data_IF_929348942434
#
_entry.id   IF_929348942434
#
_cell.length_a   1.000
_cell.length_b   1.000
_cell.length_c   1.000
_cell.angle_alpha   90.00
_cell.angle_beta   90.00
_cell.angle_gamma   90.00
#
_symmetry.space_group_name_H-M   'P 1'
#
loop_
_entity.id
_entity.type
_entity.pdbx_description
1 polymer ?
#
# COMPACT_ATOMS: atom_id res chain seq x y z
N UNK A 1 -12.33 -46.73 38.24
CA UNK A 1 -12.87 -45.58 37.66
C UNK A 1 -11.83 -45.22 36.22
N UNK A 2 -12.20 -45.77 35.32
CA UNK A 2 -11.56 -45.32 33.79
C UNK A 2 -11.98 -43.93 33.57
N UNK A 3 -11.14 -43.36 32.94
CA UNK A 3 -11.11 -42.32 32.17
C UNK A 3 -12.23 -42.30 31.04
N UNK A 4 -13.28 -41.10 30.89
CA UNK A 4 -14.08 -40.70 29.53
C UNK A 4 -12.87 -40.27 28.53
N UNK A 5 -12.92 -41.02 27.14
CA UNK A 5 -12.39 -41.08 26.05
C UNK A 5 -13.65 -39.91 25.20
N UNK A 6 -13.56 -38.60 25.22
CA UNK A 6 -14.70 -37.80 24.81
C UNK A 6 -14.04 -38.20 23.17
N UNK A 7 -14.74 -39.10 22.02
CA UNK A 7 -14.55 -39.20 20.81
C UNK A 7 -14.99 -38.12 19.89
N UNK A 8 -14.37 -37.15 19.70
CA UNK A 8 -15.06 -36.37 18.91
C UNK A 8 -14.89 -36.53 17.55
N UNK A 9 -16.05 -36.84 17.21
CA UNK A 9 -16.35 -37.83 15.66
C UNK A 9 -16.15 -36.70 14.56
N UNK A 10 -15.51 -36.58 13.78
CA UNK A 10 -14.69 -35.59 12.65
C UNK A 10 -16.43 -35.97 11.55
N UNK A 11 -17.11 -34.87 12.43
CA UNK A 11 -18.37 -34.96 11.16
C UNK A 11 -17.80 -33.83 9.85
N UNK A 12 -17.55 -34.00 8.81
CA UNK A 12 -17.06 -33.02 7.94
C UNK A 12 -18.53 -32.06 7.57
N UNK A 13 -18.46 -31.29 7.93
CA UNK A 13 -19.68 -30.24 7.31
C UNK A 13 -19.76 -30.35 6.47
N UNK A 14 -20.40 -31.49 5.66
CA UNK A 14 -20.76 -31.12 4.23
C UNK A 14 -22.19 -30.38 4.13
N UNK A 15 -22.03 -29.05 4.22
CA UNK A 15 -23.35 -28.25 4.28
C UNK A 15 -23.35 -27.70 2.69
N UNK A 16 -24.29 -28.37 1.98
CA UNK A 16 -24.68 -28.05 0.86
C UNK A 16 -24.37 -26.25 0.92
N UNK A 17 -24.78 -25.51 1.85
CA UNK A 17 -24.96 -24.29 1.55
C UNK A 17 -23.76 -23.55 1.80
N UNK A 18 -22.75 -24.27 2.62
CA UNK A 18 -21.33 -23.28 2.51
C UNK A 18 -20.29 -24.57 1.23
N UNK A 19 -20.66 -25.48 1.01
CA UNK A 19 -20.26 -25.09 -0.86
C UNK A 19 -20.57 -25.04 -1.69
N UNK A 20 -22.09 -24.24 -1.63
CA UNK A 20 -22.64 -23.30 -2.91
C UNK A 20 -22.30 -21.62 -2.09
N UNK A 21 -21.82 -21.61 -1.20
CA UNK A 21 -20.93 -20.14 -1.03
C UNK A 21 -19.96 -20.63 -1.97
N UNK A 22 -18.95 -21.57 -1.51
CA UNK A 22 -17.89 -21.34 -2.38
C UNK A 22 -17.50 -21.51 -3.97
N UNK A 23 -18.79 -22.30 -4.39
CA UNK A 23 -19.09 -22.49 -5.62
C UNK A 23 -19.69 -21.52 -6.68
N UNK A 24 -20.54 -20.44 -5.74
CA UNK A 24 -20.98 -18.82 -6.45
C UNK A 24 -20.01 -18.82 -6.99
N UNK A 25 -20.09 -18.06 -8.21
CA UNK A 25 -19.23 -17.34 -9.20
C UNK A 25 -19.49 -15.99 -8.36
N UNK A 26 -18.52 -15.15 -8.23
CA UNK A 26 -18.57 -13.80 -7.34
C UNK A 26 -19.57 -13.35 -8.40
N UNK A 27 -20.47 -12.12 -8.22
CA UNK A 27 -21.62 -11.90 -9.02
C UNK A 27 -20.69 -10.50 -9.70
N UNK A 28 -19.19 -10.22 -9.49
CA UNK A 28 -18.81 -8.75 -9.38
C UNK A 28 -17.31 -9.53 -10.35
N UNK A 29 -16.67 -10.56 -10.96
CA UNK A 29 -16.44 -11.19 -11.10
C UNK A 29 -14.77 -11.03 -11.01
N UNK A 30 -14.66 -11.28 -9.99
CA UNK A 30 -13.03 -11.43 -8.94
C UNK A 30 -12.16 -12.53 -9.19
N UNK A 31 -12.75 -13.63 -10.43
CA UNK A 31 -11.31 -14.24 -11.27
C UNK A 31 -10.47 -13.81 -11.46
N UNK A 32 -10.41 -12.30 -12.02
CA UNK A 32 -9.40 -11.54 -12.15
C UNK A 32 -8.70 -10.23 -11.82
N UNK A 33 -9.49 -9.64 -10.63
CA UNK A 33 -9.73 -8.71 -10.08
C UNK A 33 -8.32 -8.14 -8.97
N UNK A 34 -6.87 -8.50 -9.16
CA UNK A 34 -6.44 -8.07 -8.05
C UNK A 34 -6.43 -6.62 -7.90
N UNK A 35 -7.07 -6.24 -7.02
CA UNK A 35 -7.07 -4.66 -6.51
C UNK A 35 -5.85 -3.92 -6.01
N UNK A 36 -5.78 -2.67 -6.38
CA UNK A 36 -4.80 -1.75 -6.07
C UNK A 36 -3.85 -2.97 -4.67
N UNK A 37 -2.49 -3.69 -4.90
CA UNK A 37 -1.59 -4.04 -3.94
C UNK A 37 -1.37 -3.21 -2.23
N UNK A 38 -1.90 -1.57 -2.96
CA UNK A 38 -1.53 -0.63 -1.55
C UNK A 38 -3.04 -0.16 -1.90
N UNK A 39 -4.16 -0.86 -1.25
CA UNK A 39 -5.52 -0.14 -1.37
C UNK A 39 -5.38 1.40 -0.61
N UNK A 40 -6.64 1.98 -0.73
CA UNK A 40 -6.96 3.06 0.55
C UNK A 40 -8.05 2.28 1.47
N UNK A 41 -7.88 3.25 2.17
CA UNK A 41 -8.67 2.42 3.85
C UNK A 41 -10.26 2.97 2.89
N UNK A 42 -11.16 2.25 2.80
CA UNK A 42 -12.61 2.73 2.48
C UNK A 42 -12.62 3.57 3.53
N UNK A 43 -13.95 4.61 2.64
CA UNK A 43 -14.51 5.61 3.56
C UNK A 43 -15.48 5.54 4.85
N UNK A 44 -15.87 4.05 4.63
CA UNK A 44 -16.74 3.98 5.74
C UNK A 44 -15.68 3.30 7.15
N UNK A 45 -14.82 2.79 6.84
CA UNK A 45 -13.82 2.72 8.03
C UNK A 45 -13.08 4.37 8.28
N UNK A 46 -13.22 5.02 7.52
CA UNK A 46 -12.39 6.36 8.31
C UNK A 46 -13.28 6.88 8.59
N UNK A 47 -14.09 7.28 8.35
CA UNK A 47 -15.19 7.89 8.94
C UNK A 47 -15.41 7.68 10.63
N UNK A 48 -15.21 6.25 10.70
CA UNK A 48 -15.09 5.91 12.38
C UNK A 48 -13.84 6.62 13.11
N UNK A 49 -12.91 6.67 12.80
CA UNK A 49 -11.64 7.26 13.35
C UNK A 49 -11.09 7.86 11.94
N UNK A 50 -10.90 8.93 11.44
CA UNK A 50 -10.05 9.54 10.61
C UNK A 50 -8.46 9.25 10.78
N UNK A 51 -8.03 9.83 12.37
CA UNK A 51 -7.12 9.77 13.02
C UNK A 51 -6.41 9.04 12.93
N UNK A 52 -6.82 7.64 12.72
CA UNK A 52 -5.95 6.59 12.82
C UNK A 52 -5.47 5.94 11.35
N UNK A 53 -6.06 6.09 10.03
CA UNK A 53 -5.63 6.33 8.67
C UNK A 53 -4.76 7.02 8.26
N UNK A 54 -5.08 8.51 8.67
CA UNK A 54 -4.02 9.45 8.01
C UNK A 54 -2.93 9.89 8.61
N UNK A 55 -1.42 9.92 8.22
CA UNK A 55 -0.16 10.49 8.30
C UNK A 55 -0.12 11.56 9.54
N UNK A 56 0.47 11.30 10.54
CA UNK A 56 0.30 12.45 11.46
C UNK A 56 2.08 13.87 10.88
N UNK A 57 2.68 13.07 10.19
CA UNK A 57 3.66 14.13 10.44
C UNK A 57 4.30 14.11 8.72
N UNK A 58 4.29 12.92 7.62
CA UNK A 58 4.90 12.20 7.07
C UNK A 58 4.07 11.69 5.86
N UNK A 59 3.79 12.13 4.60
CA UNK A 59 2.93 11.36 3.38
C UNK A 59 4.14 10.23 3.26
N UNK A 60 4.11 9.33 2.89
CA UNK A 60 4.72 8.41 1.97
C UNK A 60 3.85 7.33 0.73
N UNK A 61 4.06 8.00 -0.30
CA UNK A 61 3.50 7.73 -1.42
C UNK A 61 2.31 9.09 -1.88
N UNK A 62 1.54 8.85 -2.97
CA UNK A 62 0.33 9.20 -4.01
C UNK A 62 -0.71 9.79 -2.74
N UNK A 63 -1.10 9.06 -1.79
CA UNK A 63 -2.35 8.95 -0.74
C UNK A 63 -2.27 10.46 -0.30
N UNK A 64 -1.44 10.82 0.38
CA UNK A 64 -1.52 11.99 1.27
C UNK A 64 -0.49 12.94 0.59
N UNK A 65 -0.06 12.97 -0.03
CA UNK A 65 0.65 13.91 -0.89
C UNK A 65 0.32 14.96 -1.56
N UNK A 66 1.36 16.44 -0.48
CA UNK A 66 0.70 17.43 -0.65
C UNK A 66 0.01 18.12 -0.17
N UNK A 67 -0.46 17.36 0.92
CA UNK A 67 -1.25 17.79 2.33
C UNK A 67 -0.68 19.28 3.34
N UNK A 68 -1.40 19.69 3.52
CA UNK A 68 -0.45 20.60 4.15
C UNK A 68 -0.30 20.71 5.43
N UNK A 69 -1.14 19.62 6.37
CA UNK A 69 -0.67 19.35 7.92
C UNK A 69 0.72 18.40 7.50
N UNK A 70 1.52 17.98 6.56
CA UNK A 70 2.55 16.94 6.14
C UNK A 70 3.60 18.06 5.39
N UNK A 71 3.64 18.61 5.06
CA UNK A 71 4.24 20.09 4.19
C UNK A 71 5.81 20.46 4.71
N UNK A 72 5.72 20.49 6.13
CA UNK A 72 6.87 20.66 7.02
C UNK A 72 7.88 18.92 6.99
N UNK A 73 7.46 17.85 6.80
CA UNK A 73 8.93 17.14 6.27
C UNK A 73 8.77 16.61 4.61
N UNK A 74 7.97 17.22 3.98
CA UNK A 74 7.81 16.83 2.26
C UNK A 74 9.03 18.12 2.09
N UNK A 75 8.94 19.55 2.66
CA UNK A 75 10.24 20.33 2.47
C UNK A 75 11.65 19.95 2.82
N UNK A 76 11.93 18.87 3.69
CA UNK A 76 12.31 18.20 4.17
C UNK A 76 13.21 17.34 3.43
N UNK A 77 12.51 16.32 2.91
CA UNK A 77 12.87 14.96 1.71
C UNK A 77 13.92 15.89 0.53
N UNK A 78 14.14 16.67 0.09
CA UNK A 78 15.18 17.10 -0.90
C UNK A 78 16.78 17.23 0.04
N UNK A 79 16.65 17.44 1.46
CA UNK A 79 17.59 18.09 1.92
C UNK A 79 18.11 16.71 2.35
N UNK A 80 17.26 15.61 2.37
CA UNK A 80 17.77 14.22 3.00
C UNK A 80 18.29 13.22 2.12
N UNK A 81 17.27 13.18 1.06
CA UNK A 81 17.80 12.76 -0.21
C UNK A 81 19.66 13.30 -0.38
N UNK A 82 19.27 14.53 -0.51
CA UNK A 82 20.95 15.28 -1.37
C UNK A 82 22.40 14.21 -0.07
N UNK A 83 21.39 14.63 1.53
CA UNK A 83 22.43 14.09 2.59
C UNK A 83 22.64 12.54 1.95
N UNK A 84 21.54 12.08 1.93
CA UNK A 84 21.88 10.43 1.84
C UNK A 84 22.63 9.96 0.17
N UNK A 85 22.52 10.31 -0.50
CA UNK A 85 23.54 10.19 -1.91
C UNK A 85 24.80 10.87 -1.92
N UNK A 86 24.95 11.68 -0.94
CA UNK A 86 26.55 12.67 -0.54
C UNK A 86 27.49 11.22 0.13
N UNK A 87 26.32 10.96 1.22
CA UNK A 87 26.67 9.55 2.40
C UNK A 87 27.06 8.40 1.71
N UNK A 88 26.45 8.15 0.34
CA UNK A 88 27.14 6.89 0.04
C UNK A 88 28.06 6.45 -0.90
N UNK A 89 28.18 7.86 -1.74
CA UNK A 89 29.73 7.63 -2.49
C UNK A 89 29.24 7.25 -3.76
N UNK A 90 27.93 7.40 -4.40
CA UNK A 90 27.10 6.31 -5.35
C UNK A 90 26.72 7.79 -6.05
N UNK A 91 26.48 7.95 -7.52
CA UNK A 91 26.19 9.28 -8.21
C UNK A 91 24.86 9.23 -8.00
N UNK A 92 24.04 10.27 -7.92
CA UNK A 92 22.56 10.57 -8.16
C UNK A 92 22.03 9.72 -9.13
N UNK A 93 22.77 10.01 -10.22
CA UNK A 93 21.73 9.28 -11.88
C UNK A 93 21.80 7.67 -11.56
N UNK A 94 22.70 7.17 -10.74
CA UNK A 94 22.24 5.73 -10.38
C UNK A 94 21.39 5.30 -9.06
N UNK A 95 21.12 5.90 -8.20
CA UNK A 95 19.88 6.22 -6.92
C UNK A 95 18.77 6.17 -8.34
N UNK A 96 18.81 7.43 -9.17
CA UNK A 96 17.42 7.49 -9.97
C UNK A 96 16.85 6.64 -10.90
N UNK A 97 17.86 5.80 -11.61
CA UNK A 97 17.88 5.21 -12.17
C UNK A 97 16.99 4.03 -12.03
N UNK A 98 17.19 3.96 -10.09
CA UNK A 98 16.84 2.13 -9.67
C UNK A 98 15.63 2.62 -9.53
N UNK A 99 15.20 3.48 -8.88
CA UNK A 99 13.96 4.17 -8.67
C UNK A 99 13.22 3.79 -10.06
N UNK A 100 13.62 4.43 -11.69
CA UNK A 100 12.90 4.38 -12.73
C UNK A 100 12.63 2.93 -12.82
N UNK A 101 13.94 2.11 -12.79
CA UNK A 101 13.04 0.66 -12.97
C UNK A 101 11.97 0.31 -12.65
N UNK A 102 11.54 0.71 -11.34
CA UNK A 102 10.60 -0.02 -10.46
C UNK A 102 9.29 0.69 -10.29
N UNK A 103 9.33 2.38 -10.46
CA UNK A 103 8.38 3.05 -11.02
C UNK A 103 7.24 2.73 -11.28
N UNK A 104 6.66 2.24 -12.40
CA UNK A 104 6.02 1.86 -12.94
C UNK A 104 5.18 0.36 -12.35
N UNK A 105 5.99 -0.61 -12.25
CA UNK A 105 5.60 -1.33 -10.84
C UNK A 105 4.65 -0.88 -9.52
N UNK A 106 5.40 0.17 -9.12
CA UNK A 106 4.72 0.69 -8.07
C UNK A 106 3.88 1.53 -8.06
N UNK A 107 3.88 2.39 -8.91
CA UNK A 107 2.28 2.96 -9.40
C UNK A 107 1.14 2.45 -10.08
N UNK A 108 1.42 0.96 -10.65
CA UNK A 108 0.62 0.27 -10.35
C UNK A 108 -0.17 -0.58 -9.11
N UNK A 109 0.42 -0.12 -8.33
CA UNK A 109 -0.09 -0.59 -7.07
C UNK A 109 -0.83 0.16 -6.27
N UNK A 110 -1.01 1.62 -6.88
CA UNK A 110 -1.70 2.56 -6.03
C UNK A 110 -3.43 2.42 -6.72
N UNK A 111 -4.39 2.73 -6.49
CA UNK A 111 -5.93 3.18 -6.79
C UNK A 111 -5.52 4.31 -7.85
N UNK A 112 -6.33 4.02 -9.00
CA UNK A 112 -5.79 4.73 -10.44
C UNK A 112 -6.10 6.30 -10.06
N UNK A 113 -7.72 6.61 -9.12
CA UNK A 113 -8.21 7.81 -8.72
C UNK A 113 -7.36 8.47 -8.23
N UNK A 114 -6.78 8.01 -7.34
CA UNK A 114 -5.44 8.74 -6.74
C UNK A 114 -4.36 9.49 -7.63
N UNK A 115 -4.35 8.92 -8.67
CA UNK A 115 -3.08 9.57 -9.12
C UNK A 115 -3.33 10.54 -10.56
N UNK A 116 -4.81 10.76 -10.78
CA UNK A 116 -5.43 11.52 -11.82
C UNK A 116 -4.15 12.61 -11.75
N UNK A 117 -3.85 13.40 -10.64
CA UNK A 117 -3.32 14.65 -10.58
C UNK A 117 -1.58 14.41 -10.71
N UNK A 118 -1.28 13.08 -10.84
CA UNK A 118 0.57 12.90 -10.78
C UNK A 118 0.66 12.16 -11.92
N UNK A 119 1.05 12.87 -12.87
CA UNK A 119 1.84 12.10 -13.84
C UNK A 119 3.52 11.31 -13.39
N UNK A 120 4.20 11.03 -14.57
CA UNK A 120 4.91 9.63 -14.02
C UNK A 120 6.12 10.28 -13.58
N UNK A 121 6.83 11.63 -13.69
CA UNK A 121 7.58 12.09 -13.44
C UNK A 121 7.34 12.63 -12.03
N UNK A 122 6.00 13.19 -12.05
CA UNK A 122 6.08 13.56 -10.56
C UNK A 122 5.92 12.44 -9.66
N UNK A 123 5.61 11.38 -9.98
CA UNK A 123 5.44 10.34 -9.34
C UNK A 123 7.00 9.32 -8.86
N UNK A 124 7.54 9.44 -9.85
CA UNK A 124 8.86 9.16 -10.06
C UNK A 124 9.73 9.74 -9.31
N UNK A 125 9.76 11.31 -9.19
CA UNK A 125 10.43 12.32 -7.98
C UNK A 125 10.04 11.97 -6.89
N UNK A 126 8.56 11.84 -6.41
CA UNK A 126 8.14 11.30 -5.23
C UNK A 126 8.51 10.09 -4.78
N UNK A 127 8.74 8.99 -5.14
CA UNK A 127 9.46 7.71 -4.99
C UNK A 127 10.83 7.70 -4.48
N UNK A 128 11.36 8.64 -5.47
CA UNK A 128 12.81 9.08 -4.90
C UNK A 128 13.05 9.36 -3.42
N UNK A 129 12.48 10.49 -3.62
CA UNK A 129 12.60 11.62 -2.27
C UNK A 129 11.73 10.79 -1.05
N UNK A 130 10.60 10.18 -1.26
CA UNK A 130 9.95 8.96 -0.25
C UNK A 130 11.06 7.91 -0.01
N UNK A 131 11.80 6.86 -0.89
CA UNK A 131 12.90 6.14 -0.68
C UNK A 131 13.87 6.33 0.00
N UNK A 132 14.42 8.12 -0.16
CA UNK A 132 15.53 8.58 0.83
C UNK A 132 15.17 9.15 1.70
N UNK A 133 13.99 9.55 2.34
CA UNK A 133 13.51 9.55 3.56
C UNK A 133 13.46 8.54 4.28
N UNK A 134 13.38 6.64 3.77
CA UNK A 134 13.24 5.80 4.95
C UNK A 134 14.78 5.51 5.23
N UNK A 135 15.41 5.44 4.45
CA UNK A 135 17.01 5.00 4.30
C UNK A 135 17.75 5.75 5.41
#
# INVERSE_FOLDING_TARGET
MSPIDIEVSGKAWNNEWVNSIMETIDPLGYNQMRGPKIPRVPETLRDSNEKCYDPLAVSIGPYHHGESKLQTVEKLKPFMAKQYVLNSGIPVDDFYCKVVEVADNARNCYAKDSLNDIDNEKFKKMMFLDGCFIL
#
